data_IF_476338609215
#
_entry.id   IF_476338609215
#
_cell.length_a   1.000
_cell.length_b   1.000
_cell.length_c   1.000
_cell.angle_alpha   90.00
_cell.angle_beta   90.00
_cell.angle_gamma   90.00
#
_symmetry.space_group_name_H-M   'P 1'
#
loop_
_entity.id
_entity.type
_entity.pdbx_description
1 polymer ?
#
# COMPACT_ATOMS: atom_id res chain seq x y z
N UNK A 1 11.62 19.19 -11.97
CA UNK A 1 12.49 19.99 -11.99
C UNK A 1 13.45 19.59 -11.49
N UNK A 2 13.34 20.05 -9.89
CA UNK A 2 14.49 20.04 -8.74
C UNK A 2 15.01 18.45 -8.83
N UNK A 3 14.52 17.43 -8.48
CA UNK A 3 15.35 16.39 -8.71
C UNK A 3 16.13 16.36 -9.85
N UNK A 4 16.48 16.66 -10.73
CA UNK A 4 16.97 16.36 -12.36
C UNK A 4 18.47 17.81 -11.66
N UNK A 5 17.89 18.87 -11.03
CA UNK A 5 19.01 19.72 -10.52
C UNK A 5 19.62 19.11 -9.58
N UNK A 6 19.38 18.33 -8.56
CA UNK A 6 19.84 17.84 -7.47
C UNK A 6 20.82 17.06 -8.29
N UNK A 7 20.15 15.65 -8.96
CA UNK A 7 21.38 15.04 -9.46
C UNK A 7 22.08 15.66 -10.32
N UNK A 8 22.01 16.14 -11.06
CA UNK A 8 23.09 17.12 -12.18
C UNK A 8 24.10 17.61 -11.00
N UNK A 9 23.97 18.36 -10.21
CA UNK A 9 24.86 18.83 -9.47
C UNK A 9 25.56 17.84 -8.38
N UNK A 10 25.60 16.93 -8.02
CA UNK A 10 25.74 15.08 -7.34
C UNK A 10 26.61 15.20 -8.76
N UNK A 11 26.41 14.65 -9.67
CA UNK A 11 27.09 14.11 -11.01
C UNK A 11 28.33 15.30 -11.06
N UNK A 12 27.97 16.34 -11.19
CA UNK A 12 29.46 17.86 -11.39
C UNK A 12 30.08 17.92 -10.26
N UNK A 13 29.58 17.65 -9.24
CA UNK A 13 30.11 17.53 -7.90
C UNK A 13 31.13 15.82 -7.61
N UNK A 14 31.16 15.14 -8.67
CA UNK A 14 32.13 14.07 -8.85
C UNK A 14 31.12 12.89 -7.98
N UNK A 15 30.01 12.56 -7.91
CA UNK A 15 29.37 11.72 -6.61
C UNK A 15 30.08 10.20 -7.72
N UNK A 16 30.42 9.36 -7.11
CA UNK A 16 30.40 7.59 -7.60
C UNK A 16 29.23 7.04 -7.85
N UNK A 17 27.83 7.41 -7.73
CA UNK A 17 26.83 6.66 -7.87
C UNK A 17 25.70 7.49 -7.12
N UNK A 18 24.71 7.95 -8.58
CA UNK A 18 23.46 8.44 -8.09
C UNK A 18 22.19 7.51 -8.18
N UNK A 19 21.37 7.36 -6.99
CA UNK A 19 19.91 6.69 -7.32
C UNK A 19 19.09 7.68 -6.91
N UNK A 20 18.29 7.36 -7.61
CA UNK A 20 16.91 8.69 -7.36
C UNK A 20 16.14 7.51 -6.88
N UNK A 21 16.02 7.96 -5.75
CA UNK A 21 14.40 7.45 -5.06
C UNK A 21 13.09 8.07 -4.91
N UNK A 22 12.16 7.78 -5.93
CA UNK A 22 10.81 8.18 -6.50
C UNK A 22 9.63 7.32 -6.13
N UNK A 23 9.58 7.91 -4.92
CA UNK A 23 8.22 6.78 -4.58
C UNK A 23 7.05 6.61 -5.19
N UNK A 24 6.77 7.57 -5.39
CA UNK A 24 5.45 7.76 -6.88
C UNK A 24 6.11 8.22 -8.22
N UNK A 25 6.12 8.04 -9.14
CA UNK A 25 6.69 7.82 -10.83
C UNK A 25 6.07 8.86 -11.56
N UNK A 26 6.63 10.07 -11.22
CA UNK A 26 5.93 10.91 -12.74
C UNK A 26 5.61 10.80 -13.60
N UNK A 27 4.22 11.35 -13.91
CA UNK A 27 3.58 10.99 -15.49
C UNK A 27 3.34 9.55 -15.88
N UNK A 28 3.49 8.60 -14.70
CA UNK A 28 3.57 7.11 -15.33
C UNK A 28 1.97 6.62 -16.04
N UNK A 29 1.03 7.30 -15.73
CA UNK A 29 -0.18 7.73 -16.61
C UNK A 29 0.12 7.79 -18.37
N UNK A 30 0.98 8.06 -18.51
CA UNK A 30 1.58 9.04 -19.76
C UNK A 30 2.56 8.07 -20.61
N UNK A 31 2.13 6.36 -20.69
CA UNK A 31 3.15 5.46 -20.77
C UNK A 31 3.19 4.87 -22.28
N UNK A 32 2.18 5.45 -22.64
CA UNK A 32 1.53 4.70 -24.37
C UNK A 32 0.78 5.81 -24.97
N UNK A 33 1.45 5.22 -25.95
CA UNK A 33 0.07 6.35 -27.22
C UNK A 33 -1.62 5.75 -27.02
N UNK A 34 -2.19 6.66 -26.50
CA UNK A 34 -3.50 6.53 -26.52
C UNK A 34 -4.96 6.96 -27.13
N UNK A 35 -3.96 7.98 -28.28
CA UNK A 35 -4.57 8.61 -29.26
C UNK A 35 -3.67 8.71 -29.94
N UNK A 36 -3.83 9.12 -31.72
CA UNK A 36 -2.71 9.36 -32.56
C UNK A 36 -2.08 10.80 -32.16
N UNK A 37 -0.83 10.70 -31.89
CA UNK A 37 0.06 12.03 -31.64
C UNK A 37 -0.41 12.52 -29.97
N UNK A 38 -0.30 11.76 -29.50
CA UNK A 38 -0.20 11.83 -27.96
C UNK A 38 1.38 11.67 -27.65
N UNK A 39 1.82 12.63 -26.15
CA UNK A 39 3.56 12.06 -26.00
C UNK A 39 2.80 10.93 -24.95
N UNK A 40 4.71 10.29 -24.79
CA UNK A 40 4.71 9.15 -24.07
C UNK A 40 5.50 10.12 -22.78
N UNK A 41 5.04 10.73 -21.80
CA UNK A 41 5.58 11.62 -21.16
C UNK A 41 6.50 10.67 -20.52
N UNK A 42 6.13 9.72 -19.93
CA UNK A 42 6.69 8.72 -18.70
C UNK A 42 8.61 8.64 -19.25
N UNK A 43 8.25 8.34 -20.65
CA UNK A 43 9.67 7.50 -21.16
C UNK A 43 10.73 9.11 -21.11
N UNK A 44 9.65 10.17 -21.70
CA UNK A 44 10.50 11.53 -21.73
C UNK A 44 11.20 11.80 -20.08
N UNK A 45 10.56 11.54 -19.19
CA UNK A 45 10.95 11.56 -17.84
C UNK A 45 11.90 10.48 -17.28
N UNK A 46 11.96 9.59 -18.12
CA UNK A 46 13.20 8.56 -17.87
C UNK A 46 14.54 8.87 -18.50
N UNK A 47 13.94 9.34 -19.68
CA UNK A 47 15.15 10.12 -20.67
C UNK A 47 16.07 11.20 -19.32
N UNK A 48 15.09 12.04 -19.48
CA UNK A 48 15.50 13.37 -18.29
C UNK A 48 16.44 12.63 -17.09
N UNK A 49 15.54 11.83 -16.40
CA UNK A 49 16.64 11.13 -15.27
C UNK A 49 17.85 10.80 -15.71
N UNK A 50 17.88 10.08 -16.65
CA UNK A 50 19.03 9.34 -17.30
C UNK A 50 20.10 10.24 -17.23
N UNK A 51 19.89 10.88 -18.57
CA UNK A 51 20.73 11.95 -19.31
C UNK A 51 21.48 13.07 -18.10
N UNK A 52 20.53 13.01 -16.71
CA UNK A 52 20.56 14.31 -15.74
C UNK A 52 22.22 13.23 -14.88
N UNK A 53 22.57 11.84 -14.84
CA UNK A 53 23.13 11.44 -14.47
C UNK A 53 22.97 10.25 -13.53
N UNK A 54 21.52 10.03 -13.37
CA UNK A 54 21.15 8.66 -12.06
C UNK A 54 21.36 7.49 -12.76
N UNK A 55 22.61 6.95 -11.86
CA UNK A 55 22.37 5.48 -12.22
C UNK A 55 21.75 3.94 -11.95
N UNK A 56 20.37 4.60 -10.91
CA UNK A 56 20.20 3.51 -10.60
C UNK A 56 18.68 4.27 -9.98
N UNK A 57 17.35 3.62 -9.87
CA UNK A 57 16.35 4.22 -9.95
C UNK A 57 15.16 3.79 -9.26
N UNK A 58 15.29 3.51 -8.18
CA UNK A 58 14.07 2.72 -6.67
C UNK A 58 12.61 3.53 -6.95
N UNK A 59 11.29 3.05 -7.49
CA UNK A 59 10.19 3.32 -7.28
C UNK A 59 9.17 2.45 -6.56
N UNK A 60 7.95 3.14 -6.58
CA UNK A 60 6.84 2.24 -6.10
C UNK A 60 5.87 1.80 -6.56
N UNK A 61 5.17 1.18 -7.24
CA UNK A 61 3.94 0.63 -8.27
C UNK A 61 4.21 1.72 -9.30
N UNK A 62 4.35 1.28 -10.08
CA UNK A 62 5.01 1.62 -11.69
C UNK A 62 3.36 1.63 -11.94
N UNK A 63 2.73 2.48 -12.68
CA UNK A 63 1.05 2.50 -13.37
C UNK A 63 1.13 1.45 -14.40
N UNK A 64 2.68 1.21 -14.76
CA UNK A 64 2.49 -0.02 -16.02
C UNK A 64 4.08 -0.20 -15.99
N UNK A 65 4.29 -2.08 -15.49
CA UNK A 65 5.71 -2.83 -15.59
C UNK A 65 6.26 -2.34 -16.44
N UNK A 66 5.65 -2.27 -17.76
CA UNK A 66 7.37 -1.84 -18.66
C UNK A 66 7.81 -0.46 -18.89
N UNK A 67 7.30 0.22 -17.84
CA UNK A 67 8.07 1.60 -17.69
C UNK A 67 9.43 1.38 -17.03
N UNK A 68 9.28 0.00 -16.19
CA UNK A 68 10.81 -0.45 -15.93
C UNK A 68 11.77 -0.18 -17.66
N UNK A 69 11.29 -1.07 -18.73
CA UNK A 69 11.81 -0.77 -19.87
C UNK A 69 12.70 0.59 -20.26
N UNK A 70 11.67 1.92 -19.66
CA UNK A 70 11.93 3.25 -19.84
C UNK A 70 13.41 3.63 -19.95
N UNK A 71 13.60 2.85 -18.96
CA UNK A 71 15.26 3.08 -18.11
C UNK A 71 16.30 2.08 -19.03
N UNK A 72 17.66 2.61 -19.12
CA UNK A 72 18.62 1.71 -19.70
C UNK A 72 19.21 1.32 -18.51
N UNK A 73 19.39 2.05 -17.49
CA UNK A 73 19.58 1.71 -15.73
C UNK A 73 18.90 1.19 -14.91
N UNK A 74 19.17 0.46 -14.16
CA UNK A 74 18.63 -0.40 -12.86
C UNK A 74 17.82 0.11 -13.01
N UNK A 75 16.49 -0.64 -12.50
CA UNK A 75 14.84 -0.29 -12.09
C UNK A 75 14.45 -1.26 -10.85
N UNK A 76 14.39 -0.60 -9.40
CA UNK A 76 13.81 -1.91 -8.75
C UNK A 76 12.32 -1.08 -8.24
N UNK A 77 11.50 -1.90 -9.00
CA UNK A 77 10.02 -1.63 -8.63
C UNK A 77 9.36 -2.49 -7.17
N UNK A 78 9.80 -1.69 -6.13
CA UNK A 78 9.27 -2.18 -4.89
C UNK A 78 8.13 -2.55 -4.74
N UNK A 79 6.96 -2.41 -5.33
CA UNK A 79 5.59 -3.12 -5.25
C UNK A 79 5.02 -3.70 -6.57
N UNK A 80 5.23 -4.68 -6.91
CA UNK A 80 4.35 -5.64 -7.94
C UNK A 80 3.41 -6.55 -7.08
N UNK A 81 2.35 -5.46 -7.61
CA UNK A 81 0.94 -5.99 -7.54
C UNK A 81 0.55 -6.55 -8.53
N UNK A 82 1.43 -6.66 -9.61
CA UNK A 82 0.40 -6.85 -11.21
C UNK A 82 -0.15 -8.25 -10.70
N UNK A 83 -0.16 -9.66 -9.85
CA UNK A 83 -0.11 -10.66 -10.02
C UNK A 83 -1.13 -10.32 -8.77
N UNK A 84 -2.19 -9.73 -8.62
CA UNK A 84 -2.68 -9.72 -7.05
C UNK A 84 -4.49 -9.51 -7.67
N UNK A 85 -5.04 -10.16 -6.87
CA UNK A 85 -7.04 -9.69 -6.88
C UNK A 85 -7.60 -9.52 -5.63
N UNK A 86 -8.45 -8.45 -5.49
CA UNK A 86 -9.11 -8.16 -5.05
C UNK A 86 -10.37 -8.90 -4.97
N UNK A 87 -10.62 -9.94 -3.68
CA UNK A 87 -11.72 -10.95 -3.51
C UNK A 87 -13.09 -9.91 -2.47
N UNK A 88 -13.93 -9.61 -2.47
CA UNK A 88 -15.06 -9.34 -2.00
C UNK A 88 -15.61 -10.90 -1.29
N UNK A 89 -15.72 -11.05 0.22
CA UNK A 89 -15.95 -12.07 0.65
C UNK A 89 -17.60 -12.33 0.77
N UNK A 90 -18.11 -11.27 0.37
CA UNK A 90 -19.74 -11.59 0.26
C UNK A 90 -20.38 -10.57 -0.58
N UNK A 91 -21.56 -10.62 -1.59
CA UNK A 91 -22.09 -10.19 -2.07
C UNK A 91 -22.27 -8.33 -1.58
N UNK A 92 -22.39 -7.97 -0.46
CA UNK A 92 -22.79 -6.23 0.13
C UNK A 92 -21.51 -5.77 0.07
N UNK A 93 -20.61 -6.57 0.11
CA UNK A 93 -18.45 -5.64 0.02
C UNK A 93 -18.20 -5.63 -1.76
N UNK A 94 -18.95 -6.09 -2.41
CA UNK A 94 -18.46 -6.02 -3.96
C UNK A 94 -18.26 -4.42 -4.35
N UNK A 95 -19.06 -3.44 -3.43
CA UNK A 95 -18.74 -2.03 -4.11
C UNK A 95 -17.66 -1.40 -3.68
N UNK A 96 -17.24 -2.10 -1.90
CA UNK A 96 -15.93 -1.67 -1.73
C UNK A 96 -14.99 -2.07 -2.20
N UNK A 97 -14.85 -3.78 -2.70
CA UNK A 97 -13.91 -4.37 -3.56
C UNK A 97 -13.55 -3.91 -5.02
N UNK A 98 -14.95 -3.20 -5.60
CA UNK A 98 -14.37 -2.79 -6.88
C UNK A 98 -14.34 -1.58 -6.62
N UNK A 99 -14.40 -0.37 -5.94
CA UNK A 99 -13.69 0.84 -5.44
C UNK A 99 -11.99 0.45 -5.27
N UNK A 100 -11.65 -0.06 -4.40
CA UNK A 100 -10.35 -0.61 -4.52
C UNK A 100 -10.00 -1.04 -5.88
N UNK A 101 -10.40 -1.67 -5.84
CA UNK A 101 -9.72 -2.93 -7.34
C UNK A 101 -9.69 -1.50 -8.37
N UNK A 102 -10.44 -0.11 -8.69
CA UNK A 102 -10.45 0.77 -9.67
C UNK A 102 -9.17 1.36 -9.07
N UNK A 103 -8.95 2.15 -7.89
CA UNK A 103 -7.72 2.66 -6.89
C UNK A 103 -6.51 1.87 -7.15
N UNK A 104 -6.12 0.93 -7.26
CA UNK A 104 -5.13 0.33 -7.44
C UNK A 104 -4.77 -0.27 -9.15
N UNK A 105 -5.74 0.43 -9.96
CA UNK A 105 -5.83 0.57 -11.09
C UNK A 105 -6.16 -0.92 -12.32
N UNK A 106 -6.92 -1.86 -11.13
CA UNK A 106 -7.13 -3.27 -11.64
C UNK A 106 -8.31 -3.45 -12.54
N UNK A 107 -7.93 -4.23 -13.38
CA UNK A 107 -9.17 -4.46 -14.14
C UNK A 107 -10.01 -5.15 -13.73
N UNK A 108 -9.89 -6.28 -13.02
CA UNK A 108 -11.10 -7.20 -12.31
C UNK A 108 -10.96 -7.57 -11.11
N UNK A 109 -12.06 -7.72 -10.45
CA UNK A 109 -11.72 -8.26 -8.77
C UNK A 109 -12.67 -9.36 -8.90
N UNK A 110 -12.88 -10.12 -7.93
CA UNK A 110 -13.83 -11.53 -7.29
C UNK A 110 -14.61 -11.29 -6.52
N UNK A 111 -15.31 -12.14 -6.47
CA UNK A 111 -16.43 -11.86 -5.88
C UNK A 111 -17.23 -13.19 -5.12
N UNK A 112 -16.95 -13.70 -3.86
CA UNK A 112 -17.74 -14.87 -3.24
C UNK A 112 -19.35 -14.43 -3.31
N UNK A 113 -19.89 -15.06 -3.59
CA UNK A 113 -21.58 -15.58 -3.60
C UNK A 113 -21.77 -16.70 -2.64
N UNK A 114 -22.85 -16.60 -1.45
CA UNK A 114 -22.63 -17.41 -0.52
C UNK A 114 -24.57 -17.81 -0.58
N UNK A 115 -24.41 -18.87 -1.32
CA UNK A 115 -25.53 -19.41 -1.60
C UNK A 115 -26.63 -19.77 0.04
N UNK A 116 -27.53 -19.35 0.54
CA UNK A 116 -28.04 -20.31 1.42
C UNK A 116 -29.18 -20.47 1.11
N UNK A 117 -29.21 -21.94 1.52
CA UNK A 117 -30.72 -23.12 1.08
C UNK A 117 -31.37 -22.97 1.73
N UNK A 118 -31.30 -22.72 3.17
CA UNK A 118 -32.25 -22.34 4.50
C UNK A 118 -31.27 -21.30 5.32
N UNK A 119 -32.11 -20.59 6.16
CA UNK A 119 -31.43 -19.90 7.50
C UNK A 119 -30.55 -20.91 8.43
N UNK A 120 -29.32 -20.46 8.49
CA UNK A 120 -29.23 -21.49 9.60
C UNK A 120 -28.08 -22.87 9.14
N UNK A 121 -28.04 -22.85 7.64
CA UNK A 121 -27.36 -24.05 6.86
C UNK A 121 -26.02 -23.71 6.45
N UNK A 122 -25.68 -24.43 6.81
CA UNK A 122 -23.85 -23.70 5.76
C UNK A 122 -23.78 -23.47 4.69
N UNK A 123 -24.19 -22.77 3.82
CA UNK A 123 -24.26 -22.49 2.51
C UNK A 123 -23.05 -22.68 1.74
N UNK A 124 -23.24 -23.54 0.33
CA UNK A 124 -22.04 -23.67 -0.58
C UNK A 124 -21.85 -22.30 -0.56
N UNK A 125 -20.06 -21.93 -1.41
CA UNK A 125 -19.62 -20.28 -1.43
C UNK A 125 -19.19 -20.80 -3.26
N UNK A 126 -19.85 -19.62 -3.92
CA UNK A 126 -19.66 -19.65 -5.24
C UNK A 126 -18.66 -18.81 -5.74
N UNK A 127 -17.29 -18.64 -6.07
CA UNK A 127 -16.91 -17.87 -6.85
C UNK A 127 -16.91 -17.39 -8.11
N UNK A 128 -17.24 -16.05 -8.33
CA UNK A 128 -17.79 -14.73 -9.35
C UNK A 128 -16.17 -13.99 -9.80
N UNK A 129 -15.52 -14.92 -10.86
CA UNK A 129 -14.09 -14.32 -11.32
C UNK A 129 -12.91 -15.24 -11.57
N UNK A 130 -11.95 -14.83 -12.07
CA UNK A 130 -10.62 -15.76 -11.93
C UNK A 130 -9.31 -15.34 -11.26
N UNK A 131 -9.46 -16.14 -10.44
CA UNK A 131 -8.23 -15.86 -9.22
C UNK A 131 -6.97 -17.08 -9.90
N UNK A 132 -7.08 -17.84 -10.55
CA UNK A 132 -6.40 -18.66 -11.01
C UNK A 132 -4.32 -17.86 -10.89
N UNK A 133 -4.01 -18.45 -10.36
CA UNK A 133 -1.85 -18.27 -10.34
C UNK A 133 -1.75 -16.70 -9.73
N UNK A 134 -3.15 -16.19 -9.15
CA UNK A 134 -2.88 -14.95 -8.66
C UNK A 134 -2.99 -14.89 -7.17
N UNK A 135 -2.44 -13.90 -6.33
CA UNK A 135 -2.36 -13.50 -5.11
C UNK A 135 -3.74 -13.01 -4.55
N UNK A 136 -4.68 -13.92 -3.81
CA UNK A 136 -5.67 -13.29 -3.66
C UNK A 136 -6.27 -12.46 -2.42
N UNK A 137 -6.71 -11.37 -2.16
CA UNK A 137 -6.86 -10.24 -1.32
C UNK A 137 -8.57 -10.22 -1.25
N UNK A 138 -8.61 -10.88 -0.06
CA UNK A 138 -9.93 -10.70 0.66
C UNK A 138 -9.98 -9.47 1.25
N UNK A 139 -10.99 -8.98 0.77
CA UNK A 139 -11.31 -7.00 1.90
C UNK A 139 -12.68 -7.18 2.46
N UNK A 140 -12.46 -6.56 3.48
CA UNK A 140 -13.89 -6.93 4.16
C UNK A 140 -13.93 -5.46 5.30
N UNK A 141 -15.19 -4.82 5.62
CA UNK A 141 -15.03 -3.60 6.76
C UNK A 141 -14.85 -4.37 8.10
N UNK A 142 -15.72 -5.35 8.40
CA UNK A 142 -15.74 -5.75 9.84
C UNK A 142 -15.48 -7.68 9.87
N UNK A 143 -15.00 -8.52 10.90
CA UNK A 143 -15.08 -9.79 10.98
C UNK A 143 -14.91 -10.09 12.04
N UNK A 144 -15.83 -10.86 12.93
CA UNK A 144 -15.94 -11.49 14.28
C UNK A 144 -15.45 -12.57 14.66
N UNK A 145 -16.19 -13.69 14.28
CA UNK A 145 -15.86 -15.08 14.26
C UNK A 145 -14.83 -15.47 13.43
N UNK A 146 -14.66 -14.95 12.48
CA UNK A 146 -13.56 -15.28 10.91
C UNK A 146 -14.20 -16.82 9.86
N UNK A 147 -15.63 -17.32 10.60
CA UNK A 147 -15.61 -18.70 10.10
C UNK A 147 -15.96 -18.42 8.57
N UNK A 148 -16.47 -17.18 8.26
CA UNK A 148 -16.78 -16.96 6.45
C UNK A 148 -15.37 -16.13 5.63
N UNK A 149 -14.96 -15.41 6.49
CA UNK A 149 -13.64 -15.24 5.46
C UNK A 149 -12.69 -16.26 5.32
N UNK A 150 -12.70 -17.50 6.61
CA UNK A 150 -11.74 -18.07 6.11
C UNK A 150 -12.10 -19.60 5.09
N UNK A 151 -13.52 -19.79 5.27
CA UNK A 151 -14.11 -20.80 4.03
C UNK A 151 -14.19 -20.17 2.63
N UNK A 152 -14.32 -18.72 2.62
CA UNK A 152 -13.64 -17.85 1.24
C UNK A 152 -12.72 -17.77 1.01
N UNK A 153 -11.15 -17.99 1.69
CA UNK A 153 -9.91 -18.05 1.75
C UNK A 153 -9.96 -19.67 1.40
N UNK A 154 -10.46 -20.20 1.93
CA UNK A 154 -10.51 -21.79 1.41
C UNK A 154 -10.66 -21.97 -0.02
N UNK A 155 -12.00 -21.22 -0.35
CA UNK A 155 -12.83 -21.39 -1.79
C UNK A 155 -11.97 -21.02 -2.42
N UNK A 156 -10.97 -19.88 -2.23
CA UNK A 156 -10.42 -19.21 -3.23
C UNK A 156 -8.78 -19.84 -3.33
N UNK A 157 -8.64 -20.41 -2.49
CA UNK A 157 -7.48 -22.13 -2.37
C UNK A 157 -8.20 -22.53 -3.26
N UNK A 158 -8.80 -23.15 -3.64
CA UNK A 158 -9.73 -24.38 -4.10
C UNK A 158 -9.13 -24.24 -5.66
N UNK A 159 -9.60 -22.72 -5.90
CA UNK A 159 -9.60 -22.39 -7.38
C UNK A 159 -8.47 -21.49 -8.24
N UNK A 160 -7.08 -22.13 -7.49
CA UNK A 160 -5.96 -21.74 -7.85
C UNK A 160 -5.41 -20.92 -7.34
N UNK A 161 -5.91 -20.16 -6.16
CA UNK A 161 -4.76 -18.65 -6.40
C UNK A 161 -3.52 -19.52 -5.24
N UNK A 162 -2.50 -18.92 -5.72
CA UNK A 162 -1.59 -18.54 -5.15
C UNK A 162 -1.05 -18.55 -3.98
N UNK A 163 -1.60 -17.16 -3.56
CA UNK A 163 -1.89 -17.06 -1.75
C UNK A 163 -2.78 -16.27 -1.86
N UNK A 164 -3.52 -16.31 -0.20
CA UNK A 164 -4.59 -15.78 -0.14
C UNK A 164 -4.00 -15.31 1.22
N UNK A 165 -4.10 -13.46 1.29
CA UNK A 165 -4.42 -12.92 2.51
C UNK A 165 -5.75 -11.79 2.51
N UNK A 166 -5.71 -11.53 3.59
CA UNK A 166 -7.16 -10.65 4.52
C UNK A 166 -7.01 -9.51 4.65
N UNK A 167 -7.64 -8.32 4.50
CA UNK A 167 -7.72 -6.91 4.66
C UNK A 167 -9.21 -6.79 5.67
N UNK A 168 -9.07 -6.60 6.67
CA UNK A 168 -10.78 -6.39 7.64
C UNK A 168 -10.38 -4.98 8.61
N UNK A 169 -10.46 -4.23 7.89
CA UNK A 169 -10.70 -2.70 8.54
C UNK A 169 -11.20 -2.38 10.34
N UNK A 170 -12.17 -3.63 10.53
CA UNK A 170 -12.73 -3.68 12.16
C UNK A 170 -12.42 -4.80 12.20
N UNK A 171 -10.90 -5.51 12.90
CA UNK A 171 -11.00 -7.21 13.76
C UNK A 171 -11.57 -6.89 14.92
N UNK A 172 -12.90 -7.83 15.36
CA UNK A 172 -13.42 -8.08 16.24
C UNK A 172 -12.55 -9.20 17.46
N UNK A 173 -12.60 -9.61 16.49
CA UNK A 173 -11.52 -11.49 16.72
C UNK A 173 -12.19 -12.10 17.93
N UNK A 174 -13.45 -12.46 17.76
CA UNK A 174 -14.40 -12.71 18.94
C UNK A 174 -13.92 -14.31 19.26
N UNK A 175 -14.56 -14.86 20.29
CA UNK A 175 -14.70 -16.44 20.53
C UNK A 175 -13.33 -17.11 20.13
N UNK A 176 -13.60 -18.24 19.07
CA UNK A 176 -12.83 -18.96 18.36
C UNK A 176 -11.65 -18.46 17.20
N UNK A 177 -12.02 -17.22 17.02
CA UNK A 177 -11.39 -16.60 15.70
C UNK A 177 -10.01 -16.50 15.51
N UNK A 178 -9.16 -16.63 16.85
CA UNK A 178 -7.94 -16.89 16.72
C UNK A 178 -7.34 -18.32 16.17
N UNK A 179 -8.02 -18.81 16.85
CA UNK A 179 -7.94 -20.44 16.82
C UNK A 179 -7.88 -20.85 15.03
N UNK A 180 -8.94 -20.14 14.26
CA UNK A 180 -9.84 -20.51 13.20
C UNK A 180 -8.28 -19.72 11.98
N UNK A 181 -7.79 -18.57 12.59
CA UNK A 181 -6.66 -17.72 11.48
C UNK A 181 -5.58 -18.66 11.94
N UNK A 182 -5.23 -19.51 12.76
CA UNK A 182 -3.74 -19.86 12.71
C UNK A 182 -4.15 -21.45 11.92
N UNK A 183 -5.07 -22.07 12.29
CA UNK A 183 -5.41 -22.77 11.18
C UNK A 183 -5.36 -22.67 9.59
N UNK A 184 -6.53 -21.49 9.21
CA UNK A 184 -6.60 -21.65 8.44
C UNK A 184 -5.28 -21.41 7.14
N UNK A 185 -6.29 -21.54 5.64
CA UNK A 185 -4.97 -21.03 4.37
C UNK A 185 -4.59 -19.79 4.22
N UNK A 186 -5.30 -18.97 5.17
CA UNK A 186 -4.88 -17.38 5.18
C UNK A 186 -3.06 -17.15 5.49
N UNK A 187 -2.22 -16.62 4.34
CA UNK A 187 -0.88 -16.42 4.49
C UNK A 187 -0.76 -15.20 5.67
N UNK A 188 -1.62 -14.20 5.73
CA UNK A 188 -1.38 -13.27 6.86
C UNK A 188 -3.05 -12.60 6.76
N UNK A 189 -3.25 -11.76 7.86
CA UNK A 189 -4.50 -11.52 8.15
C UNK A 189 -4.08 -9.74 8.56
N UNK A 190 -4.45 -8.73 7.95
CA UNK A 190 -4.10 -7.51 8.71
C UNK A 190 -5.27 -6.36 8.71
N UNK A 191 -5.18 -5.83 10.23
CA UNK A 191 -6.61 -5.31 10.63
C UNK A 191 -6.08 -4.02 10.98
N UNK A 192 -7.03 -2.94 11.24
CA UNK A 192 -6.65 -1.78 11.79
C UNK A 192 -6.42 -1.48 13.58
N UNK A 193 -5.73 -1.08 14.43
CA UNK A 193 -6.06 -0.56 15.56
C UNK A 193 -7.69 0.08 16.16
N UNK A 194 -8.27 0.07 15.01
CA UNK A 194 -9.79 0.47 15.72
C UNK A 194 -10.15 -0.35 16.56
N UNK A 195 -10.18 -1.23 16.69
CA UNK A 195 -10.69 -2.14 18.47
C UNK A 195 -9.54 -2.46 18.64
N UNK A 196 -9.63 -2.44 20.19
CA UNK A 196 -8.77 -3.32 21.25
C UNK A 196 -7.76 -4.65 20.61
N UNK A 197 -7.12 -5.16 20.37
CA UNK A 197 -6.18 -6.17 19.92
C UNK A 197 -5.80 -7.15 21.33
N UNK A 198 -5.26 -6.25 22.09
CA UNK A 198 -5.00 -6.75 23.04
C UNK A 198 -3.47 -8.11 23.00
N UNK A 199 -3.74 -8.88 23.96
CA UNK A 199 -3.06 -10.07 23.46
C UNK A 199 -2.98 -10.86 22.44
N UNK A 200 -4.21 -10.72 21.38
CA UNK A 200 -4.74 -11.24 20.26
C UNK A 200 -3.10 -11.38 19.05
N UNK A 201 -2.61 -10.52 19.47
CA UNK A 201 -1.49 -9.78 18.36
C UNK A 201 -0.07 -11.36 18.52
N UNK A 202 -0.28 -11.27 20.20
CA UNK A 202 1.23 -12.26 20.09
C UNK A 202 0.66 -13.54 20.00
N UNK A 203 -0.82 -13.96 20.53
CA UNK A 203 -1.15 -15.42 19.93
C UNK A 203 -1.47 -15.91 18.53
N UNK A 204 -1.46 -14.59 17.78
CA UNK A 204 -1.38 -14.90 16.10
C UNK A 204 -0.13 -14.19 15.50
N UNK A 205 0.59 -15.08 14.63
CA UNK A 205 1.81 -14.57 14.22
C UNK A 205 1.19 -14.06 12.88
N UNK A 206 0.28 -14.39 12.42
CA UNK A 206 -0.02 -14.10 10.78
C UNK A 206 -1.22 -12.47 10.88
N UNK A 207 -1.37 -12.03 12.18
CA UNK A 207 -1.64 -10.79 12.12
C UNK A 207 -0.98 -9.95 12.43
N UNK A 208 -1.15 -8.88 11.59
CA UNK A 208 -0.51 -7.68 10.95
C UNK A 208 -1.48 -6.37 11.58
N UNK A 209 -0.80 -5.24 12.00
CA UNK A 209 -1.71 -4.24 12.50
C UNK A 209 -1.54 -3.13 11.75
N UNK A 210 -2.58 -2.18 11.76
CA UNK A 210 -2.45 -0.93 10.68
C UNK A 210 -2.81 0.36 11.80
N UNK A 211 -1.58 1.15 12.43
CA UNK A 211 -2.38 2.19 12.96
C UNK A 211 -3.01 3.47 12.49
N UNK A 212 -4.37 3.50 12.58
CA UNK A 212 -4.98 4.75 11.68
C UNK A 212 -5.07 5.86 12.88
N UNK A 213 -4.36 6.23 13.57
CA UNK A 213 -4.38 6.92 14.61
C UNK A 213 -3.63 8.32 14.43
N UNK A 214 -2.73 8.28 13.14
CA UNK A 214 -2.29 9.55 12.28
C UNK A 214 -3.64 10.64 11.74
N UNK A 215 -4.49 9.42 10.61
CA UNK A 215 -5.33 9.36 10.48
C UNK A 215 -6.46 10.25 11.14
N UNK A 216 -6.53 9.92 12.52
CA UNK A 216 -7.93 10.19 12.94
C UNK A 216 -7.41 11.81 13.67
N UNK A 217 -6.32 11.81 13.91
CA UNK A 217 -5.44 13.16 15.00
C UNK A 217 -5.03 14.09 13.68
N UNK A 218 -5.07 13.70 12.35
CA UNK A 218 -5.11 14.96 11.13
C UNK A 218 -6.68 15.11 11.26
N UNK A 219 -8.20 14.40 11.06
CA UNK A 219 -9.12 14.00 10.98
C UNK A 219 -9.71 15.53 11.84
N UNK A 220 -9.44 14.69 13.70
CA UNK A 220 -10.12 15.72 14.13
C UNK A 220 -9.03 17.37 14.21
N UNK A 221 -7.88 17.76 13.66
CA UNK A 221 -7.08 18.93 13.42
C UNK A 221 -7.79 19.68 12.36
N UNK A 222 -7.67 18.69 11.10
CA UNK A 222 -8.82 19.47 9.95
C UNK A 222 -10.34 20.26 10.52
N UNK A 223 -11.16 19.40 11.37
CA UNK A 223 -12.35 19.72 12.09
C UNK A 223 -12.11 20.73 12.42
N UNK A 224 -11.15 20.76 13.30
CA UNK A 224 -11.12 21.66 14.78
C UNK A 224 -10.56 23.01 14.28
N UNK A 225 -9.78 23.17 12.76
CA UNK A 225 -9.01 24.27 12.28
C UNK A 225 -10.14 24.96 10.89
N UNK A 226 -11.66 23.95 10.66
CA UNK A 226 -12.40 24.10 9.76
C UNK A 226 -11.48 23.75 8.00
N UNK A 227 -10.76 23.21 8.33
CA UNK A 227 -10.20 22.51 6.92
C UNK A 227 -11.16 21.43 6.23
N UNK A 228 -10.50 21.19 5.12
CA UNK A 228 -11.44 20.47 4.30
C UNK A 228 -10.86 18.91 4.86
N UNK A 229 -11.72 17.73 5.19
CA UNK A 229 -11.11 16.78 5.80
C UNK A 229 -11.05 15.61 3.98
N UNK A 230 -11.96 16.11 3.01
CA UNK A 230 -11.60 15.55 2.22
C UNK A 230 -10.34 14.81 1.29
N UNK A 231 -9.47 15.51 2.12
CA UNK A 231 -8.33 15.38 1.43
C UNK A 231 -7.78 14.13 2.29
N UNK A 232 -7.95 13.34 3.06
CA UNK A 232 -7.95 12.31 3.89
C UNK A 232 -8.35 10.90 2.99
N UNK A 233 -9.23 11.28 2.58
CA UNK A 233 -10.20 9.68 1.94
C UNK A 233 -9.23 9.80 0.55
N UNK A 234 -8.18 10.30 0.16
CA UNK A 234 -7.07 10.19 -0.72
C UNK A 234 -5.88 10.29 -0.50
N UNK A 235 -5.22 10.65 1.25
CA UNK A 235 -3.72 10.78 1.25
C UNK A 235 -4.07 10.53 2.19
N UNK A 236 -2.90 9.54 3.05
CA UNK A 236 -2.52 9.11 4.27
C UNK A 236 -1.97 10.33 4.93
N UNK A 237 -1.41 10.32 5.86
CA UNK A 237 -1.08 11.37 6.44
C UNK A 237 0.29 10.82 6.95
N UNK A 238 1.41 11.20 6.42
CA UNK A 238 2.81 10.63 6.94
C UNK A 238 2.77 10.68 8.68
N UNK A 239 2.70 9.69 9.51
CA UNK A 239 3.35 10.21 10.51
C UNK A 239 4.58 10.05 10.75
N UNK A 240 5.04 11.99 10.78
CA UNK A 240 6.75 12.38 10.59
C UNK A 240 5.73 13.49 11.60
N UNK A 241 4.99 13.91 11.96
CA UNK A 241 4.93 14.77 12.37
C UNK A 241 5.39 14.31 14.20
N UNK A 242 6.41 14.23 14.29
CA UNK A 242 6.28 14.15 16.35
C UNK A 242 5.52 15.16 16.45
N UNK A 243 4.73 15.04 17.35
CA UNK A 243 4.20 15.82 18.07
C UNK A 243 5.10 17.05 18.88
N UNK A 244 5.81 18.27 19.21
CA UNK A 244 6.58 18.57 19.88
C UNK A 244 6.40 18.10 21.59
N UNK A 245 7.05 17.46 21.82
CA UNK A 245 6.97 17.09 23.44
C UNK A 245 7.10 18.46 24.43
N UNK A 246 6.33 19.05 24.34
CA UNK A 246 6.61 20.19 25.61
C UNK A 246 6.63 19.82 26.97
N UNK A 247 8.12 19.27 27.05
CA UNK A 247 8.96 19.17 28.32
C UNK A 247 10.34 20.07 28.28
N UNK A 248 10.11 21.43 28.92
CA UNK A 248 11.37 21.82 29.35
C UNK A 248 13.24 22.09 28.64
N UNK A 249 13.29 23.46 28.02
CA UNK A 249 13.86 24.44 28.67
C UNK A 249 14.24 25.27 27.53
N UNK A 250 14.05 26.97 28.34
CA UNK A 250 14.60 27.99 27.49
C UNK A 250 15.85 27.70 27.72
N UNK A 251 17.03 27.71 26.55
CA UNK A 251 18.31 27.88 26.34
C UNK A 251 19.11 28.26 25.30
N UNK A 252 18.55 29.59 25.27
CA UNK A 252 19.85 29.80 23.92
C UNK A 252 20.12 29.81 22.88
N UNK A 253 20.00 30.19 21.87
CA UNK A 253 20.83 30.09 20.70
C UNK A 253 22.45 30.16 20.55
N UNK A 254 23.32 29.39 20.55
CA UNK A 254 24.72 29.92 20.14
C UNK A 254 25.56 29.00 19.05
N UNK A 255 25.89 29.09 17.83
CA UNK A 255 26.57 28.91 16.83
C UNK A 255 27.50 27.35 16.92
N UNK A 256 27.60 26.68 16.81
CA UNK A 256 29.01 25.81 16.25
C UNK A 256 28.42 24.81 15.29
N UNK A 257 29.58 25.18 14.27
CA UNK A 257 29.62 23.90 12.89
C UNK A 257 31.24 22.91 13.73
N UNK A 258 30.51 22.20 13.32
CA UNK A 258 31.64 20.74 13.50
C UNK A 258 31.78 20.24 12.18
N UNK A 259 32.52 19.54 12.05
CA UNK A 259 32.86 18.42 10.72
C UNK A 259 33.12 17.53 11.48
N UNK A 260 32.92 16.15 10.60
CA UNK A 260 32.96 14.72 10.91
C UNK A 260 32.93 14.11 9.71
N UNK A 261 33.55 13.68 9.03
CA UNK A 261 34.03 12.39 8.05
C UNK A 261 33.23 10.99 7.94
N UNK A 262 31.74 10.93 7.39
CA UNK A 262 31.82 9.55 7.78
C UNK A 262 30.73 9.48 6.35
N UNK A 263 30.81 8.26 5.62
CA UNK A 263 30.75 7.94 4.44
C UNK A 263 29.14 8.44 4.28
N UNK A 264 28.43 8.80 3.75
CA UNK A 264 26.97 9.76 3.83
C UNK A 264 26.75 8.98 2.36
N UNK A 265 26.00 7.67 2.60
CA UNK A 265 24.96 7.25 1.39
C UNK A 265 23.61 7.92 1.64
N UNK A 266 23.41 9.02 0.99
CA UNK A 266 22.18 10.36 1.31
C UNK A 266 20.90 9.74 0.48
N UNK A 267 20.03 9.78 1.57
CA UNK A 267 18.54 8.79 1.20
C UNK A 267 17.37 10.46 0.99
N UNK A 268 16.85 10.96 -0.05
CA UNK A 268 15.68 12.05 -0.26
C UNK A 268 14.38 11.06 -0.56
N UNK A 269 13.97 11.31 0.35
CA UNK A 269 12.52 10.90 0.21
C UNK A 269 11.53 11.87 0.26
N UNK A 270 10.83 12.32 -0.51
CA UNK A 270 9.68 12.79 -1.22
C UNK A 270 8.30 11.79 -1.35
N UNK A 271 7.15 11.92 -1.07
CA UNK A 271 6.09 11.37 -1.03
C UNK A 271 4.53 12.21 -1.62
N UNK A 272 3.69 11.28 -2.47
CA UNK A 272 2.55 11.53 -2.02
C UNK A 272 2.08 9.88 -2.56
N UNK A 273 1.06 9.23 -2.30
CA UNK A 273 0.35 8.10 -2.55
C UNK A 273 0.62 6.68 -1.86
N UNK A 274 0.13 6.59 -0.97
CA UNK A 274 0.25 4.94 0.27
C UNK A 274 -0.38 4.52 0.34
N UNK A 275 -1.68 4.78 1.24
CA UNK A 275 -2.11 4.14 1.65
C UNK A 275 -3.12 2.45 1.58
N UNK A 276 -3.19 2.41 0.31
CA UNK A 276 -4.04 1.27 0.09
C UNK A 276 -2.73 0.31 -0.74
N UNK A 277 -1.81 0.85 -1.28
CA UNK A 277 -0.12 0.21 -1.66
C UNK A 277 0.54 -0.51 0.01
N UNK A 278 0.29 0.61 1.23
CA UNK A 278 1.02 0.45 2.71
C UNK A 278 0.03 -0.63 2.98
N UNK A 279 -1.68 -0.60 2.81
CA UNK A 279 -1.84 -2.02 3.50
C UNK A 279 -1.62 -3.16 2.68
N UNK A 280 -1.95 -3.50 1.23
CA UNK A 280 -1.55 -4.33 0.62
C UNK A 280 0.17 -4.43 1.08
N UNK A 281 1.45 -3.88 0.57
CA UNK A 281 2.52 -4.27 1.17
C UNK A 281 2.90 -4.65 2.65
N UNK A 282 2.07 -4.15 3.79
CA UNK A 282 2.71 -4.47 5.02
C UNK A 282 1.60 -6.18 4.68
N UNK A 283 0.42 -6.72 4.24
CA UNK A 283 0.05 -7.46 3.51
C UNK A 283 0.81 -8.70 3.35
N UNK A 284 1.71 -8.41 2.19
CA UNK A 284 2.08 -9.26 1.42
C UNK A 284 4.05 -10.07 2.14
#
# INVERSE_FOLDING_TARGET
MELLITVCACKTASARRITAVIPSYPHARQDKKDKSCAPISAKLVANMLQLSGCNHVITMDLHASQIQGFFDVPVDNLLDLDDCIIVSPDAGGAKRASSITARLNKRTFALIHKERPRPNVVGSMVLVGDVREKIAILVDDMADTYGTLVKGAETVGRHGARRVFAIVTHGILSGPAINTINRSCLSSLVVTNTVPLGDKVDRCPKLKVIDVSGTLAEAIRRTHNGESVSYLFDNEPSCTTRFPSTHHRLASATSTLSSSTGERTMWLRVYPRLWEATMISSAL
#
